data_IF_085779909691
#
_entry.id   IF_085779909691
#
_cell.length_a   1.000
_cell.length_b   1.000
_cell.length_c   1.000
_cell.angle_alpha   90.00
_cell.angle_beta   90.00
_cell.angle_gamma   90.00
#
_symmetry.space_group_name_H-M   'P 1'
#
loop_
_entity.id
_entity.type
_entity.pdbx_description
1 polymer ?
#
# COMPACT_ATOMS: atom_id res chain seq x y z
N UNK A 1 -21.92 -14.03 -27.76
CA UNK A 1 -21.27 -13.43 -27.61
C UNK A 1 -21.42 -12.28 -26.61
N UNK A 2 -20.90 -12.83 -25.11
CA UNK A 2 -21.17 -12.04 -24.04
C UNK A 2 -20.43 -10.57 -24.17
N UNK A 3 -20.87 -10.01 -24.12
CA UNK A 3 -20.08 -8.41 -24.16
C UNK A 3 -19.31 -8.55 -22.96
N UNK A 4 -18.27 -8.62 -23.23
CA UNK A 4 -17.29 -8.02 -21.75
C UNK A 4 -17.28 -6.37 -21.62
N UNK A 5 -18.11 -6.38 -21.58
CA UNK A 5 -18.73 -4.73 -20.47
C UNK A 5 -17.12 -4.84 -19.40
N UNK A 6 -16.09 -4.28 -20.10
CA UNK A 6 -14.97 -3.41 -19.64
C UNK A 6 -14.87 -3.57 -17.93
N UNK A 7 -14.49 -4.49 -17.36
CA UNK A 7 -13.59 -4.92 -16.00
C UNK A 7 -12.60 -3.94 -16.80
N UNK A 8 -11.81 -3.19 -16.66
CA UNK A 8 -10.89 -2.21 -17.03
C UNK A 8 -10.00 -3.52 -16.19
N UNK A 9 -9.35 -4.68 -17.28
CA UNK A 9 -7.80 -4.72 -17.25
C UNK A 9 -8.51 -6.52 -16.86
N UNK A 10 -10.07 -6.83 -16.69
CA UNK A 10 -9.98 -8.23 -16.05
C UNK A 10 -10.00 -8.76 -14.96
N UNK A 11 -9.52 -7.43 -14.49
CA UNK A 11 -9.37 -7.79 -12.44
C UNK A 11 -10.07 -7.84 -11.65
N UNK A 12 -10.25 -7.90 -10.31
CA UNK A 12 -11.22 -7.89 -9.13
C UNK A 12 -10.80 -6.04 -8.87
N UNK A 13 -12.57 -5.57 -8.85
CA UNK A 13 -11.82 -4.28 -7.96
C UNK A 13 -11.56 -4.29 -6.63
N UNK A 14 -10.66 -3.30 -6.06
CA UNK A 14 -10.37 -2.85 -4.84
C UNK A 14 -11.07 -1.63 -4.21
N UNK A 15 -11.59 -1.25 -2.82
CA UNK A 15 -12.56 -0.02 -2.89
C UNK A 15 -11.50 -0.38 -1.12
N UNK A 16 -10.73 0.95 -0.75
CA UNK A 16 -9.95 0.77 0.57
C UNK A 16 -11.09 2.06 1.09
N UNK A 17 -11.51 1.86 2.27
CA UNK A 17 -12.38 2.20 3.50
C UNK A 17 -11.82 3.39 3.75
N UNK A 18 -12.71 4.39 4.20
CA UNK A 18 -12.41 5.47 5.25
C UNK A 18 -13.27 5.69 6.27
N UNK A 19 -13.68 4.45 7.14
CA UNK A 19 -14.85 5.23 8.00
C UNK A 19 -14.83 6.06 8.61
N UNK A 20 -13.60 6.64 9.24
CA UNK A 20 -13.88 8.36 10.20
C UNK A 20 -12.73 8.99 9.53
N UNK A 21 -13.30 9.19 7.88
CA UNK A 21 -12.23 9.82 7.44
C UNK A 21 -10.91 10.32 7.63
N UNK A 22 -10.63 11.49 7.41
CA UNK A 22 -9.22 11.58 8.20
C UNK A 22 -9.08 12.12 10.04
N UNK A 23 -10.08 11.71 10.69
CA UNK A 23 -9.70 11.69 12.10
C UNK A 23 -8.84 10.92 12.17
N UNK A 24 -7.64 11.20 13.06
CA UNK A 24 -6.53 10.08 13.48
C UNK A 24 -6.44 11.01 15.40
N UNK A 25 -6.07 9.85 15.63
CA UNK A 25 -5.19 10.26 17.48
C UNK A 25 -3.71 10.17 17.08
N UNK A 26 -2.84 10.33 16.58
CA UNK A 26 -1.54 10.95 15.83
C UNK A 26 -1.84 11.98 15.01
N UNK A 27 -1.01 12.90 14.69
CA UNK A 27 -0.27 13.87 14.25
C UNK A 27 1.28 13.51 13.63
N UNK A 28 1.31 12.59 12.89
CA UNK A 28 2.61 12.85 11.91
C UNK A 28 2.49 13.35 10.56
N UNK A 29 3.70 13.85 11.17
CA UNK A 29 4.20 15.10 10.41
C UNK A 29 4.25 15.21 8.98
N UNK A 30 4.38 14.36 7.93
CA UNK A 30 4.58 13.92 6.66
C UNK A 30 3.01 13.40 6.28
N UNK A 31 2.21 13.04 7.10
CA UNK A 31 0.92 12.88 6.36
C UNK A 31 -0.05 13.43 5.47
N UNK A 32 -0.04 13.18 4.29
CA UNK A 32 -0.74 13.87 3.27
C UNK A 32 -1.95 13.71 3.58
N UNK A 33 -2.75 13.15 4.40
CA UNK A 33 -4.29 12.92 4.64
C UNK A 33 -5.11 13.72 5.86
N UNK A 34 -4.09 14.03 6.74
CA UNK A 34 -4.77 14.77 7.61
C UNK A 34 -5.15 16.11 7.15
N UNK A 35 -4.77 16.98 5.73
CA UNK A 35 -5.36 17.97 5.63
C UNK A 35 -6.59 18.07 4.52
N UNK A 36 -7.04 16.91 4.48
CA UNK A 36 -8.05 16.36 3.02
C UNK A 36 -9.28 16.23 3.97
N UNK A 37 -9.08 15.50 5.48
CA UNK A 37 -10.39 15.59 5.91
C UNK A 37 -11.92 15.95 6.08
N UNK A 38 -12.87 15.87 5.54
CA UNK A 38 -14.22 16.07 6.35
C UNK A 38 -14.29 15.43 7.53
N UNK A 39 -14.82 16.13 8.49
CA UNK A 39 -15.53 15.23 9.91
C UNK A 39 -16.24 14.41 9.81
N UNK A 40 -16.46 13.72 8.69
CA UNK A 40 -17.79 12.74 8.73
C UNK A 40 -16.96 11.50 8.67
N UNK A 41 -18.66 10.91 9.38
CA UNK A 41 -18.02 9.22 9.83
C UNK A 41 -19.22 8.60 9.20
N UNK A 42 -18.86 7.00 8.47
CA UNK A 42 -19.72 6.24 8.07
C UNK A 42 -20.75 5.59 9.40
N UNK A 43 -22.64 6.10 8.78
CA UNK A 43 -23.56 5.68 9.64
C UNK A 43 -23.46 3.93 8.83
N UNK A 44 -24.52 3.67 9.68
CA UNK A 44 -24.92 2.38 8.99
C UNK A 44 -25.42 1.99 8.13
N UNK A 45 -26.16 2.97 7.59
CA UNK A 45 -26.60 2.88 6.08
C UNK A 45 -26.14 2.91 5.32
N UNK A 46 -25.12 3.44 5.57
CA UNK A 46 -23.72 3.78 4.14
C UNK A 46 -23.10 2.43 4.02
N UNK A 47 -22.87 1.83 5.52
CA UNK A 47 -22.07 0.54 5.62
C UNK A 47 -22.73 -0.44 4.79
N UNK A 48 -23.85 -0.87 5.33
CA UNK A 48 -24.92 -1.36 4.97
C UNK A 48 -24.58 -1.65 2.89
N UNK A 49 -25.18 -0.34 2.69
CA UNK A 49 -25.27 0.16 1.27
C UNK A 49 -23.81 -0.18 0.44
N UNK A 50 -22.19 0.53 1.07
CA UNK A 50 -21.53 -0.15 0.49
C UNK A 50 -21.31 -2.13 1.06
N UNK A 51 -21.56 -2.18 1.52
CA UNK A 51 -21.52 -3.90 1.51
C UNK A 51 -21.90 -4.51 1.02
N UNK A 52 -23.29 -4.29 0.70
CA UNK A 52 -23.95 -4.88 -0.43
C UNK A 52 -23.19 -4.79 -1.61
N UNK A 53 -23.30 -3.40 -2.15
CA UNK A 53 -22.64 -2.64 -3.84
C UNK A 53 -21.66 -3.75 -3.85
N UNK A 54 -20.77 -3.83 -3.04
CA UNK A 54 -18.90 -4.24 -3.01
C UNK A 54 -18.93 -5.66 -3.32
N UNK A 55 -19.91 -6.80 -2.37
CA UNK A 55 -20.08 -7.48 -2.60
C UNK A 55 -20.93 -8.11 -4.23
N UNK A 56 -21.65 -7.34 -4.52
CA UNK A 56 -22.52 -8.05 -5.43
C UNK A 56 -22.07 -7.21 -7.04
N UNK A 57 -20.86 -6.53 -7.20
CA UNK A 57 -19.67 -5.86 -7.90
C UNK A 57 -19.07 -6.78 -8.54
N UNK A 58 -18.43 -7.77 -7.39
CA UNK A 58 -16.93 -8.62 -7.38
C UNK A 58 -17.61 -9.52 -8.43
N UNK A 59 -16.94 -9.76 -9.37
CA UNK A 59 -17.00 -10.56 -10.47
C UNK A 59 -15.96 -11.93 -10.12
N UNK A 60 -14.77 -12.05 -8.68
CA UNK A 60 -14.53 -13.22 -8.24
C UNK A 60 -15.35 -13.71 -7.11
N UNK A 61 -14.91 -15.10 -6.79
CA UNK A 61 -15.58 -15.90 -5.61
C UNK A 61 -14.70 -15.45 -4.34
N UNK A 62 -13.78 -14.34 -4.21
CA UNK A 62 -13.20 -14.01 -3.05
C UNK A 62 -13.08 -12.14 -3.28
N UNK A 63 -13.44 -12.00 -2.18
CA UNK A 63 -13.86 -10.61 -1.71
C UNK A 63 -13.49 -9.95 -0.78
N UNK A 64 -12.52 -8.52 -1.07
CA UNK A 64 -11.60 -8.57 0.11
C UNK A 64 -11.82 -6.63 0.55
N UNK A 65 -11.99 -6.92 1.66
CA UNK A 65 -12.60 -5.40 2.48
C UNK A 65 -11.52 -4.57 3.34
N UNK A 66 -11.18 -3.97 2.36
CA UNK A 66 -9.80 -3.26 3.10
C UNK A 66 -10.02 -1.42 3.98
N UNK A 67 -10.01 -1.83 5.17
CA UNK A 67 -9.96 -0.76 6.13
C UNK A 67 -9.38 0.28 6.45
N UNK A 68 -9.37 1.44 5.99
CA UNK A 68 -7.92 2.13 6.32
C UNK A 68 -8.29 3.83 6.71
N UNK A 69 -8.02 4.97 6.41
CA UNK A 69 -8.35 6.20 7.01
C UNK A 69 -7.47 7.25 7.63
N UNK A 70 -8.03 7.91 8.75
CA UNK A 70 -7.44 8.62 9.59
C UNK A 70 -6.37 7.67 10.46
N UNK A 71 -7.50 6.88 11.52
CA UNK A 71 -7.40 5.45 12.21
C UNK A 71 -8.53 5.07 12.15
N UNK A 72 -8.60 3.73 11.69
CA UNK A 72 -10.05 3.35 11.57
C UNK A 72 -10.42 2.76 12.76
N UNK A 73 -9.33 2.49 13.95
CA UNK A 73 -10.08 1.83 15.74
C UNK A 73 -10.02 3.09 16.10
N UNK A 74 -10.92 4.18 15.26
CA UNK A 74 -11.74 5.20 15.79
C UNK A 74 -13.06 4.96 16.12
N UNK A 75 -13.50 3.82 15.18
CA UNK A 75 -14.61 3.10 15.25
C UNK A 75 -14.57 2.14 16.20
N UNK A 76 -15.60 2.25 17.18
CA UNK A 76 -15.90 1.09 18.09
C UNK A 76 -15.56 -0.33 17.68
N UNK A 77 -15.94 -1.43 17.97
CA UNK A 77 -15.40 -2.51 17.78
C UNK A 77 -16.94 -3.30 17.38
N UNK A 78 -17.86 -2.87 17.69
CA UNK A 78 -19.41 -2.89 17.54
C UNK A 78 -19.76 -2.35 16.05
N UNK A 79 -18.64 -1.49 15.53
CA UNK A 79 -19.07 -1.35 13.81
C UNK A 79 -18.37 -2.01 12.88
N UNK A 80 -17.30 -2.63 13.53
CA UNK A 80 -16.87 -4.09 13.07
C UNK A 80 -17.92 -5.30 12.88
N UNK A 81 -17.91 -5.77 14.18
CA UNK A 81 -19.15 -6.96 14.27
C UNK A 81 -20.35 -6.35 13.35
N UNK A 82 -21.06 -5.19 13.36
CA UNK A 82 -21.80 -5.38 12.21
C UNK A 82 -21.55 -4.97 10.70
N UNK A 83 -20.12 -4.34 10.20
CA UNK A 83 -19.42 -5.05 9.40
C UNK A 83 -19.75 -6.24 8.59
N UNK A 84 -18.91 -7.52 9.74
CA UNK A 84 -18.80 -8.66 9.41
C UNK A 84 -20.38 -9.53 9.48
N UNK A 85 -21.72 -8.89 9.72
CA UNK A 85 -22.78 -9.35 10.06
C UNK A 85 -23.33 -9.07 8.41
N UNK A 86 -23.30 -7.91 8.02
CA UNK A 86 -23.74 -7.63 6.57
C UNK A 86 -22.70 -8.08 5.53
N UNK A 87 -21.55 -8.02 5.77
CA UNK A 87 -20.39 -9.00 5.30
C UNK A 87 -21.18 -10.54 4.68
N UNK A 88 -21.82 -11.30 6.02
CA UNK A 88 -21.98 -12.71 5.68
C UNK A 88 -23.92 -12.48 5.17
N UNK A 89 -24.30 -11.37 5.46
CA UNK A 89 -25.62 -11.41 5.02
C UNK A 89 -25.68 -11.22 3.43
N UNK A 90 -24.80 -10.82 3.01
CA UNK A 90 -24.69 -10.50 1.44
C UNK A 90 -23.54 -11.29 0.48
N UNK A 91 -22.80 -11.98 1.28
CA UNK A 91 -22.01 -12.90 1.17
C UNK A 91 -22.37 -13.59 -0.20
N UNK A 92 -23.33 -14.14 -0.42
CA UNK A 92 -23.92 -15.27 -1.67
C UNK A 92 -22.81 -16.46 -2.18
N UNK A 93 -22.22 -16.98 -1.09
CA UNK A 93 -21.13 -18.09 -0.93
C UNK A 93 -19.74 -17.98 -1.74
N UNK A 94 -19.81 -15.95 -1.44
CA UNK A 94 -18.02 -15.94 -1.89
C UNK A 94 -17.23 -15.70 -0.23
N UNK A 95 -15.95 -15.86 -0.50
CA UNK A 95 -15.23 -15.66 0.46
C UNK A 95 -15.24 -14.59 0.88
N UNK A 96 -15.18 -13.93 1.88
CA UNK A 96 -15.19 -12.60 2.64
C UNK A 96 -13.83 -12.34 3.15
N UNK A 97 -12.64 -11.94 2.94
CA UNK A 97 -11.71 -11.46 3.53
C UNK A 97 -11.64 -9.75 4.07
N UNK A 98 -10.72 -9.97 5.11
CA UNK A 98 -10.91 -8.37 5.82
C UNK A 98 -9.37 -7.74 5.95
N UNK A 99 -8.85 -6.97 6.04
CA UNK A 99 -7.37 -6.25 6.00
C UNK A 99 -7.58 -5.01 6.80
N UNK A 100 -7.22 -4.81 7.66
CA UNK A 100 -6.71 -3.45 8.69
C UNK A 100 -5.51 -2.78 8.52
N UNK A 101 -5.77 -1.71 7.80
CA UNK A 101 -4.49 -0.45 8.09
C UNK A 101 -4.69 0.32 9.43
N UNK A 102 -3.89 0.39 10.42
CA UNK A 102 -3.46 1.04 11.37
C UNK A 102 -2.55 1.57 12.09
N UNK A 103 -2.01 2.52 12.98
CA UNK A 103 -1.40 2.85 13.70
C UNK A 103 -0.91 2.36 14.66
N UNK A 104 -1.81 1.14 15.31
CA UNK A 104 -1.79 0.20 16.34
C UNK A 104 -1.84 0.95 17.91
N UNK A 105 -1.90 2.16 17.87
CA UNK A 105 -1.59 2.51 19.58
C UNK A 105 -3.17 2.30 19.72
N UNK A 106 -3.98 2.38 19.77
CA UNK A 106 -5.40 1.76 19.98
C UNK A 106 -6.07 0.06 20.38
N UNK A 107 -4.80 -0.78 19.95
CA UNK A 107 -5.08 -1.83 20.45
C UNK A 107 -5.19 -2.33 21.42
N UNK A 108 -5.74 -3.39 21.85
CA UNK A 108 -6.17 -3.62 23.05
C UNK A 108 -6.44 -4.94 22.71
N UNK A 109 -6.59 -5.86 23.85
CA UNK A 109 -6.93 -7.56 24.11
C UNK A 109 -8.17 -8.12 23.58
N UNK A 110 -9.53 -6.93 23.66
CA UNK A 110 -10.48 -7.27 23.04
C UNK A 110 -10.63 -7.19 21.41
N UNK A 111 -9.93 -6.41 21.03
CA UNK A 111 -9.20 -5.89 19.66
C UNK A 111 -8.84 -7.42 18.72
N UNK A 112 -7.50 -7.72 19.76
CA UNK A 112 -6.88 -8.81 19.02
C UNK A 112 -7.45 -10.16 19.10
N UNK A 113 -8.58 -10.32 19.96
CA UNK A 113 -9.15 -11.44 20.26
C UNK A 113 -10.16 -11.75 18.91
N UNK A 114 -10.78 -10.29 19.08
CA UNK A 114 -11.65 -10.67 17.69
C UNK A 114 -11.57 -10.19 16.24
N UNK A 115 -9.67 -9.28 15.57
CA UNK A 115 -9.51 -9.79 14.60
C UNK A 115 -8.48 -11.13 14.24
N UNK A 116 -8.48 -12.22 15.58
CA UNK A 116 -8.16 -12.85 15.47
C UNK A 116 -9.08 -14.50 15.17
N UNK A 117 -9.71 -14.31 15.70
CA UNK A 117 -11.31 -15.08 15.46
C UNK A 117 -11.97 -14.71 14.35
N UNK A 118 -11.79 -13.76 13.80
CA UNK A 118 -12.50 -13.32 12.24
C UNK A 118 -11.52 -13.04 11.08
N UNK A 119 -10.50 -13.95 11.18
CA UNK A 119 -9.14 -13.64 10.66
C UNK A 119 -8.76 -12.11 9.42
N UNK A 120 -8.79 -11.12 10.43
CA UNK A 120 -7.81 -10.05 9.87
C UNK A 120 -6.74 -10.37 9.61
N UNK A 121 -6.18 -9.43 8.29
CA UNK A 121 -5.28 -9.01 7.79
C UNK A 121 -4.81 -7.56 8.98
N UNK A 122 -3.90 -7.71 9.40
CA UNK A 122 -3.27 -6.29 10.15
C UNK A 122 -2.45 -5.51 9.24
N UNK A 123 -2.49 -4.38 8.73
CA UNK A 123 -0.88 -3.71 8.84
C UNK A 123 -1.04 -2.95 9.71
N UNK A 124 0.44 -2.83 10.18
CA UNK A 124 0.71 -1.75 11.57
C UNK A 124 1.96 -0.63 11.14
N UNK A 125 1.24 0.57 11.38
CA UNK A 125 2.31 1.76 10.62
C UNK A 125 3.03 2.07 11.81
N UNK A 126 4.94 1.92 11.28
CA UNK A 126 5.93 1.56 12.21
C UNK A 126 6.66 1.80 11.10
N UNK A 127 7.89 3.30 11.83
CA UNK A 127 8.56 3.28 10.73
C UNK A 127 10.32 3.37 11.24
N UNK A 128 10.13 2.38 12.12
CA UNK A 128 11.80 1.70 12.07
C UNK A 128 12.29 1.82 14.13
N UNK A 129 12.62 2.26 14.41
CA UNK A 129 13.51 2.30 15.69
C UNK A 129 12.63 3.61 16.49
N UNK A 130 12.30 3.71 17.50
CA UNK A 130 12.21 4.49 18.60
C UNK A 130 12.46 5.76 18.25
N UNK A 131 14.20 6.03 17.95
CA UNK A 131 14.41 7.97 17.48
C UNK A 131 13.67 7.72 16.15
N UNK A 132 13.87 6.86 15.04
CA UNK A 132 13.47 7.39 13.57
C UNK A 132 11.42 7.67 13.29
N UNK A 133 11.11 6.30 14.30
CA UNK A 133 9.70 6.40 14.55
C UNK A 133 9.28 7.67 15.09
N UNK A 134 10.06 8.38 16.13
CA UNK A 134 9.40 9.16 16.95
C UNK A 134 9.52 10.71 15.99
N UNK A 135 10.44 10.47 15.41
CA UNK A 135 10.83 11.57 14.43
C UNK A 135 10.00 12.21 13.96
N UNK A 136 8.42 11.67 13.34
CA UNK A 136 7.78 12.26 12.55
C UNK A 136 6.49 11.66 12.91
N UNK A 137 6.28 10.46 13.61
CA UNK A 137 4.77 9.75 14.21
C UNK A 137 4.80 10.06 15.72
N UNK A 138 4.15 11.64 15.69
CA UNK A 138 4.01 11.50 17.17
C UNK A 138 2.95 12.03 17.48
N UNK A 139 1.86 11.55 18.70
CA UNK A 139 0.72 12.46 19.22
C UNK A 139 1.09 13.24 18.96
N UNK A 140 -0.77 13.42 18.48
CA UNK A 140 -1.21 15.47 18.48
C UNK A 140 -0.67 16.23 19.26
N UNK A 141 -0.24 16.14 20.67
CA UNK A 141 0.51 16.37 21.49
C UNK A 141 1.95 16.48 21.25
N UNK A 142 2.49 15.77 20.38
CA UNK A 142 3.24 16.21 19.90
C UNK A 142 4.40 15.14 20.92
N UNK A 143 3.93 14.04 21.52
CA UNK A 143 4.48 13.00 22.34
C UNK A 143 4.93 11.81 21.72
N UNK A 144 5.85 10.72 22.22
CA UNK A 144 6.29 9.61 21.45
C UNK A 144 4.57 8.64 21.45
N UNK A 145 4.82 7.97 20.05
CA UNK A 145 4.24 6.93 20.36
C UNK A 145 4.43 5.64 19.64
N UNK A 146 5.96 5.03 19.93
CA UNK A 146 6.47 4.34 19.53
C UNK A 146 6.47 3.53 20.58
N UNK A 147 6.63 3.47 21.98
CA UNK A 147 5.78 2.38 22.62
C UNK A 147 4.20 1.93 22.87
N UNK A 148 3.54 2.46 22.92
CA UNK A 148 1.96 2.49 22.07
C UNK A 148 2.17 1.42 21.34
N UNK A 149 2.68 1.50 20.14
CA UNK A 149 2.61 0.39 18.30
C UNK A 149 3.50 -0.49 18.95
N UNK A 150 4.37 -0.26 19.60
CA UNK A 150 5.18 -1.47 20.10
C UNK A 150 4.14 -2.54 20.77
N UNK A 151 3.90 -2.01 21.98
CA UNK A 151 2.47 -2.57 22.67
C UNK A 151 1.90 -3.04 22.01
N UNK A 152 1.01 -2.47 20.67
CA UNK A 152 0.24 -3.01 19.70
C UNK A 152 0.36 -4.77 18.84
N UNK A 153 2.43 -4.20 18.38
CA UNK A 153 2.61 -5.36 17.68
C UNK A 153 2.48 -6.74 18.63
N UNK A 154 2.96 -6.31 20.03
CA UNK A 154 3.48 -7.56 20.97
C UNK A 154 1.84 -8.00 21.17
N UNK A 155 0.85 -7.11 21.26
CA UNK A 155 -0.47 -7.58 21.23
C UNK A 155 -0.68 -8.69 19.90
N UNK A 156 -0.26 -8.13 19.39
CA UNK A 156 -1.13 -9.43 17.90
C UNK A 156 -0.48 -10.54 17.66
N UNK A 157 1.22 -10.24 18.03
CA UNK A 157 1.90 -11.45 18.23
C UNK A 157 1.36 -12.76 19.11
N UNK A 158 0.87 -11.89 20.51
CA UNK A 158 0.84 -12.67 21.34
C UNK A 158 -0.69 -13.32 21.40
N UNK A 159 -1.66 -12.84 20.88
CA UNK A 159 -2.69 -13.53 20.03
C UNK A 159 -2.67 -14.31 18.57
N UNK A 160 -1.47 -14.33 17.98
CA UNK A 160 -1.35 -15.00 16.99
C UNK A 160 -2.13 -14.52 15.78
N UNK A 161 -2.35 -13.30 15.65
CA UNK A 161 -2.95 -12.18 14.39
C UNK A 161 -2.14 -12.11 13.54
N UNK A 162 -2.62 -12.60 12.06
CA UNK A 162 -1.57 -11.88 11.59
C UNK A 162 -1.61 -10.34 11.17
N UNK A 163 0.16 -9.96 10.26
CA UNK A 163 -0.02 -8.75 10.46
C UNK A 163 1.43 -8.84 9.67
N UNK A 164 1.12 -7.58 9.11
CA UNK A 164 2.61 -7.15 8.20
C UNK A 164 3.07 -5.44 8.53
N UNK A 165 3.98 -5.01 8.24
CA UNK A 165 4.86 -3.22 8.52
C UNK A 165 4.33 -3.00 7.36
N UNK A 166 4.16 -1.69 7.51
CA UNK A 166 4.10 -0.73 6.48
C UNK A 166 4.91 0.36 7.28
N UNK A 167 5.63 0.59 6.37
CA UNK A 167 6.72 1.86 7.15
C UNK A 167 6.79 3.08 6.11
N UNK A 168 6.99 4.13 6.39
CA UNK A 168 6.63 5.63 5.51
C UNK A 168 8.32 5.40 5.67
N UNK A 169 8.96 5.97 4.33
CA UNK A 169 10.46 6.31 4.43
C UNK A 169 10.53 8.05 4.11
N UNK A 170 11.27 8.32 5.20
CA UNK A 170 10.71 10.37 5.54
C UNK A 170 12.78 10.46 5.36
N UNK A 171 12.99 11.53 5.14
CA UNK A 171 14.34 12.47 5.05
C UNK A 171 14.89 11.95 6.73
N UNK A 172 14.22 11.54 7.52
CA UNK A 172 15.42 11.28 8.91
C UNK A 172 15.21 9.71 8.76
N UNK A 173 14.44 8.61 8.85
CA UNK A 173 14.99 7.46 8.34
C UNK A 173 15.86 7.05 7.71
N UNK A 174 15.71 7.60 5.86
CA UNK A 174 15.81 7.24 4.84
C UNK A 174 17.57 7.20 4.76
N UNK A 175 18.25 7.82 5.88
CA UNK A 175 19.49 7.96 6.16
C UNK A 175 20.10 6.90 6.86
N UNK A 176 18.75 5.80 7.86
CA UNK A 176 19.66 4.35 8.41
C UNK A 176 18.90 3.49 7.78
N UNK A 177 19.41 3.09 6.43
CA UNK A 177 19.16 1.77 6.12
C UNK A 177 19.13 0.93 6.74
N UNK A 178 20.46 0.38 7.57
CA UNK A 178 20.84 -0.60 8.43
C UNK A 178 20.23 -1.15 9.40
N UNK A 179 20.23 0.17 9.98
CA UNK A 179 19.19 0.22 11.94
C UNK A 179 17.45 -0.10 11.54
N UNK A 180 17.08 0.94 10.11
CA UNK A 180 15.69 0.28 9.74
C UNK A 180 15.68 -1.28 9.67
N UNK A 181 16.15 -1.95 8.62
CA UNK A 181 16.34 -3.26 8.01
C UNK A 181 16.69 -3.54 9.46
N UNK A 182 17.44 -4.12 10.73
CA UNK A 182 17.72 -4.50 11.49
C UNK A 182 16.72 -4.13 12.37
N UNK A 183 16.00 -3.39 12.71
CA UNK A 183 14.77 -3.39 13.92
C UNK A 183 13.41 -4.09 13.21
N UNK A 184 13.05 -4.19 11.96
CA UNK A 184 11.67 -5.33 11.62
C UNK A 184 12.26 -6.70 11.76
N UNK A 185 13.48 -6.98 11.41
CA UNK A 185 13.91 -8.34 11.50
C UNK A 185 13.96 -8.81 13.01
N UNK A 186 14.50 -7.61 14.01
CA UNK A 186 14.33 -8.32 15.41
C UNK A 186 13.18 -7.89 16.22
N UNK A 187 11.88 -7.40 15.31
CA UNK A 187 10.60 -7.34 15.81
C UNK A 187 9.98 -9.07 15.63
N UNK A 188 10.27 -9.58 14.76
CA UNK A 188 9.59 -10.55 14.14
C UNK A 188 8.90 -10.52 13.04
N UNK A 189 9.33 -9.53 11.99
CA UNK A 189 8.03 -9.38 10.86
C UNK A 189 8.74 -9.84 9.92
N UNK A 190 7.80 -10.64 9.01
CA UNK A 190 7.83 -11.47 8.17
C UNK A 190 7.40 -10.63 6.76
N UNK A 191 6.58 -9.66 6.66
CA UNK A 191 6.08 -8.67 5.46
C UNK A 191 6.42 -7.48 6.01
N UNK A 192 7.30 -6.74 5.11
CA UNK A 192 7.55 -5.41 5.03
C UNK A 192 6.99 -4.84 3.82
N UNK A 193 6.20 -3.79 4.10
CA UNK A 193 6.19 -2.44 2.94
C UNK A 193 6.72 -1.38 3.06
N UNK A 194 7.19 -0.63 2.46
CA UNK A 194 7.38 0.84 2.73
C UNK A 194 7.28 1.60 1.50
N UNK A 195 6.81 2.98 1.66
CA UNK A 195 6.55 4.35 0.92
C UNK A 195 6.84 5.34 1.15
N UNK A 196 7.61 5.58 0.25
CA UNK A 196 8.29 7.09 0.35
C UNK A 196 8.19 8.27 0.02
N UNK A 197 7.91 9.47 1.15
CA UNK A 197 7.74 10.56 1.13
C UNK A 197 8.05 11.17 -0.14
N UNK A 198 7.41 11.88 -0.85
CA UNK A 198 7.24 12.76 -1.66
C UNK A 198 6.41 13.69 -2.01
N UNK A 199 6.79 14.58 -0.84
CA UNK A 199 5.56 15.59 -0.89
C UNK A 199 6.23 16.95 -1.14
N UNK A 200 5.72 17.81 -2.38
CA UNK A 200 5.91 19.31 -2.63
C UNK A 200 5.95 20.07 -1.39
N UNK A 201 4.80 19.83 -0.55
CA UNK A 201 4.25 21.10 0.05
C UNK A 201 4.93 21.02 1.40
N UNK A 202 5.70 19.51 1.23
CA UNK A 202 6.55 19.02 2.98
C UNK A 202 7.63 18.79 2.40
N UNK A 203 8.74 19.54 2.20
CA UNK A 203 10.17 19.44 1.69
C UNK A 203 11.20 18.52 2.35
N UNK A 204 11.05 19.43 4.29
CA UNK A 204 11.65 18.92 5.08
C UNK A 204 11.54 17.49 5.68
N UNK A 205 10.47 16.81 4.79
CA UNK A 205 10.33 15.19 5.23
C UNK A 205 10.28 14.51 4.21
N UNK A 206 10.42 15.34 2.59
CA UNK A 206 10.58 14.53 1.81
C UNK A 206 12.02 13.63 0.84
N UNK A 207 12.31 12.64 0.51
CA UNK A 207 13.45 11.91 0.57
C UNK A 207 14.23 12.57 -0.92
N UNK A 208 15.27 12.68 -1.24
CA UNK A 208 15.75 12.74 -2.68
C UNK A 208 15.84 11.27 -3.44
N UNK A 209 16.10 11.60 -4.69
CA UNK A 209 15.92 10.09 -5.84
C UNK A 209 17.50 9.61 -5.30
N UNK A 210 19.02 10.09 -4.98
CA UNK A 210 19.40 9.39 -4.60
C UNK A 210 19.76 8.90 -3.18
N UNK A 211 18.93 8.98 -2.47
CA UNK A 211 18.47 8.74 -0.67
C UNK A 211 17.96 7.61 -1.18
N UNK A 212 16.94 7.57 -1.59
CA UNK A 212 16.02 6.83 -1.95
C UNK A 212 16.88 5.26 -2.78
N UNK A 213 17.80 5.45 -4.19
CA UNK A 213 18.30 4.77 -4.13
C UNK A 213 19.29 3.87 -3.48
N UNK A 214 20.27 4.35 -2.75
CA UNK A 214 20.87 4.36 -1.64
C UNK A 214 20.43 3.44 -0.47
N UNK A 215 19.50 3.66 0.00
CA UNK A 215 18.16 3.39 1.30
C UNK A 215 17.97 1.66 0.31
N UNK A 216 17.24 1.79 -0.78
CA UNK A 216 16.80 -0.13 -1.43
C UNK A 216 18.44 -0.37 -1.71
N UNK A 217 19.48 0.10 -2.18
CA UNK A 217 20.65 -0.72 -2.53
C UNK A 217 21.06 -1.33 -1.02
N UNK A 218 20.85 -0.97 0.35
CA UNK A 218 21.47 -1.03 1.32
C UNK A 218 20.53 -2.23 1.88
N UNK A 219 19.34 -1.59 1.75
CA UNK A 219 17.93 -3.24 2.39
C UNK A 219 18.61 -4.30 1.40
N UNK A 220 18.46 -3.93 0.13
CA UNK A 220 19.12 -5.21 -0.45
C UNK A 220 20.03 -6.25 -0.45
N UNK A 221 21.44 -5.29 -0.08
CA UNK A 221 22.56 -6.22 0.01
C UNK A 221 22.01 -6.98 1.88
N UNK A 222 21.26 -6.95 2.71
CA UNK A 222 21.02 -7.40 3.51
C UNK A 222 19.98 -8.60 3.21
N UNK A 223 19.45 -7.88 2.74
CA UNK A 223 17.97 -9.22 2.48
C UNK A 223 18.03 -10.04 1.65
N UNK A 224 19.20 -10.00 0.70
CA UNK A 224 19.46 -10.83 -0.80
C UNK A 224 20.14 -11.88 0.06
N UNK A 225 21.17 -11.84 0.73
CA UNK A 225 22.40 -12.61 1.86
C UNK A 225 21.56 -13.60 2.55
N UNK A 226 20.48 -13.17 3.52
CA UNK A 226 19.91 -14.60 4.52
C UNK A 226 18.49 -13.97 4.85
N UNK A 227 17.71 -13.31 3.95
CA UNK A 227 16.16 -13.36 4.05
C UNK A 227 15.38 -13.60 2.99
N UNK A 228 15.46 -14.12 2.00
CA UNK A 228 14.98 -14.10 0.95
C UNK A 228 14.15 -15.37 1.10
N UNK A 229 12.95 -15.28 1.43
CA UNK A 229 12.05 -16.06 1.36
C UNK A 229 11.63 -16.47 3.13
N UNK A 230 12.05 -15.48 3.70
CA UNK A 230 12.44 -15.57 5.24
C UNK A 230 11.40 -14.28 5.71
N UNK A 231 12.00 -12.96 5.25
CA UNK A 231 11.31 -11.70 5.15
C UNK A 231 10.76 -10.66 3.94
N UNK A 232 9.20 -11.07 3.71
CA UNK A 232 9.04 -10.56 2.24
C UNK A 232 9.05 -9.36 2.40
N UNK A 233 9.55 -8.21 1.47
CA UNK A 233 9.91 -6.56 1.15
C UNK A 233 9.25 -6.71 -0.09
N UNK A 234 7.58 -5.61 0.05
CA UNK A 234 7.02 -6.33 -0.61
C UNK A 234 7.60 -5.23 -2.66
N UNK A 235 8.52 -4.07 -2.28
CA UNK A 235 9.09 -3.64 -3.51
C UNK A 235 10.19 -4.88 -4.12
N UNK A 236 11.08 -5.50 -2.84
CA UNK A 236 12.17 -6.92 -4.01
C UNK A 236 11.07 -7.78 -4.48
N UNK A 237 10.01 -8.41 -3.79
CA UNK A 237 9.07 -9.47 -4.60
C UNK A 237 8.39 -8.83 -5.97
N UNK A 238 7.71 -7.47 -5.91
CA UNK A 238 7.46 -6.70 -6.76
C UNK A 238 8.28 -6.87 -8.00
N UNK A 239 9.43 -6.33 -7.82
CA UNK A 239 10.81 -6.09 -8.36
C UNK A 239 11.25 -7.36 -9.45
N UNK A 240 10.82 -8.59 -8.50
CA UNK A 240 11.24 -10.30 -8.99
C UNK A 240 9.74 -10.24 -9.68
N UNK A 241 8.64 -10.06 -9.39
CA UNK A 241 7.59 -10.21 -10.16
C UNK A 241 7.13 -10.23 -12.02
N UNK A 242 8.19 -8.85 -11.74
CA UNK A 242 8.34 -7.95 -12.88
C UNK A 242 9.79 -8.28 -13.83
N UNK A 243 10.38 -8.85 -12.99
CA UNK A 243 11.45 -9.69 -13.65
C UNK A 243 11.31 -11.15 -14.16
N UNK A 244 9.90 -11.65 -13.62
CA UNK A 244 9.59 -13.21 -13.82
C UNK A 244 8.44 -13.16 -15.14
N UNK A 245 7.72 -11.59 -15.38
CA UNK A 245 6.92 -11.49 -16.16
C UNK A 245 5.70 -11.85 -15.41
N UNK A 246 5.28 -11.89 -14.29
CA UNK A 246 3.99 -11.60 -13.20
C UNK A 246 3.42 -10.69 -12.95
N UNK A 247 2.43 -10.30 -12.45
CA UNK A 247 1.63 -9.42 -12.14
C UNK A 247 2.37 -8.79 -10.37
N UNK A 248 2.97 -7.64 -10.26
CA UNK A 248 3.64 -7.50 -9.55
C UNK A 248 3.08 -7.27 -8.19
N UNK A 249 1.31 -7.35 -7.77
CA UNK A 249 0.60 -7.20 -6.60
C UNK A 249 0.74 -5.82 -6.08
N UNK A 250 1.35 -4.63 -6.47
CA UNK A 250 1.35 -3.52 -6.07
C UNK A 250 1.18 -3.06 -7.40
N UNK A 251 0.01 -1.68 -6.86
CA UNK A 251 0.12 -0.49 -8.29
C UNK A 251 1.39 0.42 -9.10
N UNK A 252 2.24 0.66 -7.93
CA UNK A 252 3.10 1.46 -7.79
C UNK A 252 3.97 1.05 -9.19
N UNK A 253 4.15 -0.36 -9.25
CA UNK A 253 5.05 -1.21 -10.22
C UNK A 253 3.95 -2.09 -11.12
N UNK A 254 3.00 -1.80 -11.72
CA UNK A 254 2.07 -1.89 -12.26
C UNK A 254 2.30 -1.11 -13.05
N UNK A 255 1.57 -1.91 -14.63
CA UNK A 255 1.57 -0.99 -15.54
C UNK A 255 0.78 0.37 -16.17
N UNK A 256 -0.22 0.05 -14.90
CA UNK A 256 -1.57 0.45 -15.48
C UNK A 256 -1.98 1.03 -13.89
N UNK A 257 -3.30 1.67 -13.57
CA UNK A 257 -3.47 2.73 -12.65
C UNK A 257 -5.24 2.18 -12.32
N UNK A 258 -6.12 2.40 -11.21
CA UNK A 258 -7.22 2.41 -11.64
C UNK A 258 -8.07 0.85 -11.25
N UNK A 259 -7.25 0.04 -10.28
CA UNK A 259 -7.75 -1.08 -9.63
C UNK A 259 -8.28 -1.32 -8.27
N UNK A 260 -7.81 0.04 -7.59
CA UNK A 260 -7.80 0.81 -6.00
C UNK A 260 -8.40 1.82 -5.96
N UNK A 261 -9.34 2.02 -5.98
CA UNK A 261 -10.77 3.37 -5.35
C UNK A 261 -10.85 3.31 -4.01
N UNK A 262 -10.88 4.40 -3.67
CA UNK A 262 -11.53 5.07 -2.37
C UNK A 262 -12.87 5.24 -2.00
N UNK A 263 -13.30 4.97 -0.92
CA UNK A 263 -14.24 5.64 -0.58
C UNK A 263 -14.14 6.31 0.82
N UNK A 264 -14.61 7.81 0.77
CA UNK A 264 -14.59 8.59 2.07
C UNK A 264 -15.77 8.21 3.16
N UNK A 265 -15.25 8.59 3.79
CA UNK A 265 -16.80 8.14 5.28
C UNK A 265 -18.05 8.73 4.86
N UNK A 266 -18.32 10.08 4.11
CA UNK A 266 -19.44 10.17 3.39
C UNK A 266 -20.44 9.92 1.95
N UNK A 267 -19.47 8.69 1.75
CA UNK A 267 -19.53 7.79 0.41
C UNK A 267 -18.91 8.20 -0.84
N UNK A 268 -18.54 9.67 -0.72
CA UNK A 268 -18.08 10.09 -1.84
C UNK A 268 -16.44 9.40 -2.71
N UNK A 269 -16.37 8.48 -3.67
CA UNK A 269 -15.67 7.73 -4.18
C UNK A 269 -14.76 8.30 -5.04
N UNK A 270 -13.47 7.89 -4.79
CA UNK A 270 -12.50 8.53 -5.71
C UNK A 270 -11.31 7.60 -6.33
N UNK A 271 -11.18 7.90 -7.72
CA UNK A 271 -9.81 7.31 -8.37
C UNK A 271 -8.59 6.43 -7.67
N UNK A 272 -8.15 7.05 -6.63
CA UNK A 272 -7.18 6.52 -5.93
C UNK A 272 -7.23 7.44 -4.68
N UNK A 273 -6.31 6.36 -3.76
CA UNK A 273 -6.22 6.98 -2.42
C UNK A 273 -5.42 8.64 -2.21
N UNK A 274 -4.16 8.67 -3.31
CA UNK A 274 -3.35 9.21 -3.61
C UNK A 274 -4.08 10.50 -4.67
N UNK A 275 -5.12 10.40 -4.88
CA UNK A 275 -5.78 11.37 -5.92
C UNK A 275 -7.26 11.69 -5.34
N UNK A 276 -7.22 11.96 -3.95
CA UNK A 276 -8.70 12.41 -3.53
C UNK A 276 -9.26 14.02 -3.73
N UNK A 277 -9.34 14.74 -4.90
CA UNK A 277 -9.71 15.54 -5.17
C UNK A 277 -10.92 15.66 -6.47
N UNK A 278 -11.47 17.14 -6.24
CA UNK A 278 -12.37 17.20 -7.32
C UNK A 278 -12.31 16.74 -8.54
N UNK A 279 -10.99 16.73 -8.94
CA UNK A 279 -10.63 16.00 -10.52
C UNK A 279 -10.65 14.68 -11.05
N UNK A 280 -10.25 14.21 -9.68
CA UNK A 280 -10.35 12.51 -9.83
C UNK A 280 -11.85 11.92 -8.82
N UNK A 281 -12.93 12.82 -8.43
CA UNK A 281 -14.17 12.14 -8.15
C UNK A 281 -14.78 11.23 -9.22
N UNK A 282 -15.38 10.29 -8.57
CA UNK A 282 -16.16 9.73 -9.66
C UNK A 282 -17.46 9.60 -9.34
N UNK A 283 -18.35 10.04 -7.68
CA UNK A 283 -19.16 9.95 -7.72
C UNK A 283 -19.32 9.95 -5.85
N UNK A 284 -20.94 9.25 -5.48
CA UNK A 284 -21.17 8.94 -4.57
C UNK A 284 -21.74 8.05 -4.60
N UNK A 285 -21.76 7.25 -3.81
CA UNK A 285 -22.63 6.16 -4.01
C UNK A 285 -24.03 5.90 -2.85
N UNK A 286 -24.31 7.01 -2.30
CA UNK A 286 -25.79 7.52 -2.10
C UNK A 286 -26.51 7.79 -3.34
N UNK A 287 -26.11 7.86 -4.87
CA UNK A 287 -26.44 8.73 -6.17
C UNK A 287 -26.50 7.84 -6.71
N UNK A 288 -25.26 6.84 -6.88
CA UNK A 288 -24.71 5.99 -8.01
C UNK A 288 -24.16 4.90 -7.49
N UNK A 289 -24.14 3.86 -8.47
CA UNK A 289 -24.03 2.46 -8.29
C UNK A 289 -22.25 2.66 -8.30
N UNK A 290 -21.82 1.95 -7.24
CA UNK A 290 -19.73 1.10 -7.20
C UNK A 290 -19.83 0.96 -8.83
N UNK A 291 -20.47 -0.07 -9.26
CA UNK A 291 -20.50 -0.61 -10.41
C UNK A 291 -20.04 0.30 -11.67
N UNK A 292 -21.41 1.63 -11.76
CA UNK A 292 -20.92 2.76 -12.98
C UNK A 292 -20.08 3.82 -12.39
N UNK A 293 -19.50 3.63 -10.89
CA UNK A 293 -18.47 4.84 -10.66
C UNK A 293 -17.27 4.00 -11.57
N UNK A 294 -16.92 2.55 -11.22
CA UNK A 294 -15.68 1.89 -11.32
C UNK A 294 -15.31 1.78 -12.83
N UNK A 295 -16.04 1.03 -13.30
CA UNK A 295 -16.24 0.69 -14.51
C UNK A 295 -16.55 1.96 -15.64
N UNK A 296 -16.90 3.23 -15.01
CA UNK A 296 -16.61 4.72 -15.99
C UNK A 296 -15.90 4.71 -16.80
N UNK A 297 -15.49 5.11 -17.80
CA UNK A 297 -14.60 5.77 -18.98
C UNK A 297 -13.78 6.56 -18.22
N UNK A 298 -13.75 7.28 -16.93
CA UNK A 298 -13.34 8.09 -16.56
C UNK A 298 -12.32 7.53 -15.21
N UNK A 299 -12.89 6.33 -14.73
CA UNK A 299 -11.85 5.18 -14.44
C UNK A 299 -10.91 4.81 -15.02
N UNK A 300 -11.52 4.42 -16.04
CA UNK A 300 -10.77 3.35 -17.14
C UNK A 300 -9.40 4.41 -17.45
N UNK A 301 -10.01 5.67 -18.05
CA UNK A 301 -8.89 6.65 -18.99
C UNK A 301 -7.73 6.75 -17.44
N UNK A 302 -8.41 6.81 -16.15
CA UNK A 302 -7.31 7.47 -15.07
C UNK A 302 -6.16 6.09 -14.93
N UNK A 303 -6.91 5.33 -15.39
CA UNK A 303 -5.85 3.83 -15.15
C UNK A 303 -5.00 3.23 -16.42
N UNK A 304 -5.35 3.82 -17.67
CA UNK A 304 -4.33 3.91 -18.23
C UNK A 304 -3.42 5.22 -18.66
N UNK A 305 -3.60 6.25 -18.18
CA UNK A 305 -3.14 7.30 -18.39
C UNK A 305 -1.91 7.12 -17.57
N UNK A 306 -1.81 5.72 -16.51
CA UNK A 306 -0.33 5.61 -15.73
C UNK A 306 1.25 5.37 -16.86
N UNK A 307 0.68 4.29 -18.40
CA UNK A 307 1.02 3.95 -19.25
C UNK A 307 1.35 4.87 -20.59
N UNK A 308 0.09 5.68 -20.78
CA UNK A 308 0.13 6.63 -21.78
C UNK A 308 0.34 7.33 -21.94
N UNK A 309 0.92 8.24 -20.25
CA UNK A 309 1.41 9.92 -20.38
C UNK A 309 3.09 9.64 -19.86
N UNK A 310 3.67 8.63 -20.05
CA UNK A 310 4.88 8.32 -20.20
C UNK A 310 5.97 9.37 -20.77
N UNK A 311 6.49 9.82 -20.22
CA UNK A 311 7.77 10.64 -21.04
C UNK A 311 8.51 9.94 -21.70
N UNK A 312 9.15 10.21 -23.09
CA UNK A 312 9.80 9.68 -24.01
C UNK A 312 11.14 8.97 -23.10
N UNK A 313 11.84 9.04 -22.12
CA UNK A 313 13.09 8.91 -21.18
C UNK A 313 12.55 7.57 -20.71
N UNK A 314 11.46 7.82 -20.02
CA UNK A 314 10.74 6.58 -19.80
C UNK A 314 10.10 5.70 -20.82
N UNK A 315 9.81 5.89 -22.24
CA UNK A 315 9.36 4.98 -22.94
C UNK A 315 10.58 4.03 -23.49
N UNK A 316 12.40 5.07 -23.69
CA UNK A 316 13.08 4.36 -24.03
C UNK A 316 14.21 3.51 -22.90
N UNK A 317 13.35 3.59 -21.77
CA UNK A 317 14.56 3.36 -20.79
C UNK A 317 14.37 1.55 -20.84
N UNK A 318 15.63 1.08 -20.00
CA UNK A 318 16.23 -0.39 -20.03
C UNK A 318 15.69 -0.88 -18.91
N UNK A 319 14.88 -0.58 -18.00
CA UNK A 319 13.73 -0.76 -16.79
C UNK A 319 12.87 -0.51 -16.99
N UNK A 320 12.36 0.09 -17.94
CA UNK A 320 10.68 0.33 -18.03
C UNK A 320 9.99 -1.03 -17.41
N UNK A 321 9.92 -2.01 -17.49
CA UNK A 321 9.73 -3.29 -17.65
C UNK A 321 9.76 -3.69 -16.27
N UNK A 322 10.88 -3.11 -15.13
CA UNK A 322 10.48 -3.03 -13.88
C UNK A 322 9.65 -2.01 -13.01
N UNK A 323 9.90 -0.82 -13.86
CA UNK A 323 9.46 0.00 -12.91
C UNK A 323 7.71 0.92 -13.31
N UNK A 324 7.26 0.63 -14.78
CA UNK A 324 6.75 1.03 -15.23
C UNK A 324 6.52 2.52 -14.83
N UNK A 325 7.41 3.53 -14.60
CA UNK A 325 7.43 5.07 -14.40
C UNK A 325 6.31 5.33 -13.14
N UNK A 326 6.92 4.21 -12.09
CA UNK A 326 6.24 4.47 -10.82
C UNK A 326 4.65 4.99 -10.48
N UNK A 327 4.58 5.50 -9.26
CA UNK A 327 3.21 5.70 -9.32
C UNK A 327 3.03 7.39 -9.91
N UNK A 328 2.05 7.72 -10.28
CA UNK A 328 1.54 9.38 -11.39
C UNK A 328 2.21 10.45 -10.01
N UNK A 329 1.10 9.54 -9.05
CA UNK A 329 1.78 11.11 -7.81
C UNK A 329 3.27 11.70 -7.47
N UNK A 330 4.04 10.76 -8.09
CA UNK A 330 5.11 10.95 -7.93
C UNK A 330 5.94 11.53 -9.31
N UNK A 331 4.87 11.44 -10.15
CA UNK A 331 5.68 12.03 -11.34
C UNK A 331 5.70 14.28 -11.73
N UNK A 332 6.81 14.46 -10.66
CA UNK A 332 6.82 15.74 -10.96
C UNK A 332 7.70 16.09 -11.38
N UNK A 333 8.95 15.66 -12.21
CA UNK A 333 9.77 15.84 -12.99
C UNK A 333 9.49 16.20 -14.76
N UNK A 334 10.06 17.18 -15.69
CA UNK A 334 10.31 16.27 -16.66
C UNK A 334 11.45 15.54 -17.32
N UNK A 335 11.62 15.02 -18.46
CA UNK A 335 12.92 14.18 -18.65
C UNK A 335 13.44 15.47 -19.52
N UNK A 336 14.81 14.73 -20.03
CA UNK A 336 15.89 15.14 -20.63
C UNK A 336 15.33 16.07 -22.35
N UNK A 337 14.41 15.53 -22.94
CA UNK A 337 13.54 15.90 -24.03
C UNK A 337 12.21 17.15 -23.39
N UNK A 338 12.27 17.44 -22.38
CA UNK A 338 11.37 18.81 -21.81
C UNK A 338 9.82 17.76 -21.42
N UNK A 339 9.75 16.86 -22.11
CA UNK A 339 8.56 16.11 -21.88
C UNK A 339 8.23 15.91 -19.92
N UNK A 340 6.97 16.39 -19.90
CA UNK A 340 6.36 16.66 -18.28
C UNK A 340 6.04 14.62 -17.93
N UNK A 341 5.93 14.68 -16.63
CA UNK A 341 5.39 12.95 -15.97
C UNK A 341 6.65 12.28 -15.59
N UNK A 342 7.76 12.51 -15.59
CA UNK A 342 9.03 11.49 -15.06
C UNK A 342 8.74 11.58 -13.78
N UNK A 343 9.13 10.51 -12.73
CA UNK A 343 8.82 10.28 -11.74
C UNK A 343 10.30 11.00 -10.79
N UNK A 344 9.51 11.59 -9.62
CA UNK A 344 10.82 12.27 -8.65
C UNK A 344 11.67 11.38 -8.56
N UNK A 345 11.87 9.83 -8.21
CA UNK A 345 12.46 9.06 -8.05
C UNK A 345 13.07 8.30 -8.58
N UNK A 346 13.22 8.79 -10.26
CA UNK A 346 13.94 7.83 -11.28
C UNK A 346 15.12 7.14 -10.95
N UNK A 347 16.06 8.23 -10.31
CA UNK A 347 17.30 7.89 -10.93
C UNK A 347 17.42 7.29 -9.17
N UNK A 348 16.77 7.02 -7.95
CA UNK A 348 17.44 6.47 -7.11
C UNK A 348 16.81 4.88 -7.47
N UNK A 349 16.03 4.53 -8.56
CA UNK A 349 15.12 3.31 -9.17
C UNK A 349 15.75 2.70 -10.07
N UNK A 350 17.03 3.90 -10.76
CA UNK A 350 18.00 3.32 -12.27
C UNK A 350 18.74 3.32 -11.01
N UNK A 351 19.73 3.45 -9.80
CA UNK A 351 20.72 3.09 -8.93
C UNK A 351 20.04 1.93 -8.75
N UNK A 352 18.99 1.38 -8.00
CA UNK A 352 18.83 0.10 -7.11
C UNK A 352 18.42 -0.90 -8.40
N UNK A 353 17.98 -0.77 -9.55
CA UNK A 353 17.90 -1.78 -10.60
C UNK A 353 19.29 -2.92 -11.47
N UNK A 354 20.01 -1.18 -11.58
CA UNK A 354 21.23 -1.61 -11.99
C UNK A 354 22.11 -3.24 -11.68
N UNK A 355 22.29 -2.61 -9.78
CA UNK A 355 23.36 -3.73 -9.33
C UNK A 355 22.51 -4.80 -8.96
N UNK A 356 21.14 -4.92 -8.57
CA UNK A 356 20.14 -6.41 -8.42
C UNK A 356 20.48 -6.55 -9.31
N UNK A 357 19.81 -6.22 -10.63
CA UNK A 357 19.67 -7.33 -12.03
C UNK A 357 20.38 -8.47 -12.17
N UNK A 358 21.62 -8.91 -12.08
CA UNK A 358 22.26 -10.49 -12.02
C UNK A 358 22.01 -11.04 -10.92
N UNK A 359 21.24 -10.92 -9.72
CA UNK A 359 20.53 -11.24 -8.92
C UNK A 359 18.91 -11.99 -9.09
N UNK A 360 18.55 -11.04 -9.61
CA UNK A 360 16.93 -11.19 -10.56
C UNK A 360 17.64 -11.93 -11.32
N UNK A 361 17.70 -11.68 -12.64
CA UNK A 361 18.29 -12.62 -13.28
C UNK A 361 18.85 -14.28 -13.22
N UNK A 362 19.22 -14.28 -11.71
CA UNK A 362 19.58 -15.51 -10.88
C UNK A 362 17.98 -15.83 -10.27
N UNK A 363 17.58 -15.22 -9.26
CA UNK A 363 16.40 -15.61 -9.07
C UNK A 363 15.06 -16.66 -10.05
N UNK A 364 15.12 -15.46 -11.16
CA UNK A 364 14.21 -16.10 -12.13
C UNK A 364 14.48 -17.46 -12.84
N UNK A 365 15.96 -17.60 -13.14
CA UNK A 365 16.33 -18.50 -13.15
C UNK A 365 16.07 -19.86 -12.72
N UNK A 366 15.96 -19.87 -11.05
CA UNK A 366 16.01 -20.75 -10.48
C UNK A 366 14.43 -20.98 -10.20
N UNK A 367 13.21 -19.98 -10.50
CA UNK A 367 11.59 -20.16 -10.83
C UNK A 367 11.71 -21.02 -11.78
N UNK A 368 12.03 -20.57 -13.15
CA UNK A 368 12.13 -21.26 -13.97
C UNK A 368 12.47 -22.61 -14.04
N UNK A 369 13.01 -22.83 -13.38
CA UNK A 369 13.19 -24.31 -13.73
C UNK A 369 13.02 -25.24 -11.95
N UNK A 370 12.04 -24.11 -11.60
CA UNK A 370 10.75 -24.89 -10.25
C UNK A 370 12.05 -25.01 -9.25
N UNK A 371 12.85 -24.15 -8.74
CA UNK A 371 14.09 -23.80 -8.03
C UNK A 371 13.49 -22.90 -6.88
N UNK A 372 13.72 -22.96 -5.77
CA UNK A 372 13.67 -21.64 -4.27
C UNK A 372 14.51 -20.53 -5.22
N UNK A 373 13.83 -19.64 -5.32
CA UNK A 373 14.60 -18.30 -4.99
C UNK A 373 15.65 -17.87 -4.13
N UNK A 374 15.49 -18.52 -3.52
CA UNK A 374 15.95 -18.59 -1.75
C UNK A 374 17.39 -18.78 -1.63
N UNK A 375 17.88 -20.07 -3.28
CA UNK A 375 19.45 -20.49 -3.47
C UNK A 375 20.20 -19.13 -3.75
N UNK A 376 19.67 -18.35 -3.42
CA UNK A 376 20.98 -16.90 -4.13
C UNK A 376 21.29 -16.46 -3.04
N UNK A 377 20.96 -17.09 -2.26
CA UNK A 377 21.79 -16.25 -0.46
C UNK A 377 23.14 -17.48 -0.64
N UNK A 378 23.21 -18.87 -0.76
CA UNK A 378 24.14 -20.00 -1.15
C UNK A 378 25.03 -19.28 -2.24
N UNK A 379 24.80 -18.60 -3.19
CA UNK A 379 25.86 -18.03 -4.22
C UNK A 379 26.84 -17.20 -3.65
N UNK A 380 25.55 -16.26 -2.53
CA UNK A 380 26.82 -15.25 -2.04
C UNK A 380 27.92 -15.79 -1.00
N UNK A 381 27.80 -17.29 -0.40
CA UNK A 381 28.67 -17.45 0.16
C UNK A 381 29.39 -18.35 -0.41
N UNK A 382 30.03 -18.32 -1.68
CA UNK A 382 31.84 -18.61 -2.85
C UNK A 382 31.67 -17.31 -2.64
#
# INVERSE_FOLDING_TARGET
MSDNLGVPFGKPMFVMLKPVGASCNLGCEYCYYLEKGSGAVMDDQLLEEFTRQYIEAQTTPQVLFTWHGGEPLLKPLSFYQRALELQRKYARGRQIDNCLQTNGTLLTDEWCAFLRENHFLVGISIDGPQPLHDACRRTRRGGSSWQDVMRGIHMLQRHGVEWNAMATVNAVNVAHPQAFYRFFRSIGCEFLQFTPVVEPNKPDYSITAEQWGHFLCTLYDEWVRQDVGRLFVQLFDATLANWVGVPPGVCSMSATCGQAAVMEADGTVYSCDHFVSPAHQLGNIRHQTLTEMLYSECQHQFGLSKQTTLPRECRECRWLFACHGECPKNRLLSDRYHQPGMNYLCRGYRQFFSPVASDMDFMKAELDAGRAPANIMNRNLI
#
